data_IF_441612007338
#
_entry.id   IF_441612007338
#
_cell.length_a   1.000
_cell.length_b   1.000
_cell.length_c   1.000
_cell.angle_alpha   90.00
_cell.angle_beta   90.00
_cell.angle_gamma   90.00
#
_symmetry.space_group_name_H-M   'P 1'
#
loop_
_entity.id
_entity.type
_entity.pdbx_description
1 polymer ?
#
# COMPACT_ATOMS: atom_id res chain seq x y z
N UNK A 1 -7.96 -77.30 -1.82
CA UNK A 1 -7.44 -76.72 -0.86
C UNK A 1 -7.20 -76.06 0.05
N UNK A 2 -7.67 -76.02 1.41
CA UNK A 2 -8.07 -74.84 1.94
C UNK A 2 -6.22 -74.66 2.91
N UNK A 3 -5.93 -73.42 2.85
CA UNK A 3 -4.84 -73.04 3.28
C UNK A 3 -4.19 -73.22 4.95
N UNK A 4 -4.77 -74.38 5.56
CA UNK A 4 -5.17 -74.77 6.48
C UNK A 4 -3.39 -74.63 7.53
N UNK A 5 -3.03 -73.92 8.42
CA UNK A 5 -2.07 -73.35 8.56
C UNK A 5 -0.78 -72.31 7.76
N UNK A 6 -1.47 -71.98 6.83
CA UNK A 6 -0.95 -70.87 5.54
C UNK A 6 -0.14 -69.57 6.75
N UNK A 7 0.90 -69.00 6.10
CA UNK A 7 1.31 -67.55 6.93
C UNK A 7 1.16 -66.57 6.19
N UNK A 8 0.90 -65.28 6.76
CA UNK A 8 0.70 -64.34 5.61
C UNK A 8 1.61 -63.58 6.43
N UNK A 9 3.25 -63.42 6.02
CA UNK A 9 4.28 -61.86 6.77
C UNK A 9 3.49 -60.55 6.46
N UNK A 10 4.09 -59.49 7.17
CA UNK A 10 3.45 -58.27 7.03
C UNK A 10 4.77 -57.44 7.35
N UNK A 11 5.29 -56.80 5.58
CA UNK A 11 6.48 -56.13 5.85
C UNK A 11 6.44 -54.53 5.39
N UNK A 12 7.40 -53.99 5.38
CA UNK A 12 7.56 -52.41 4.89
C UNK A 12 7.40 -52.25 3.69
N UNK A 13 6.64 -51.70 2.56
CA UNK A 13 6.85 -52.19 1.03
C UNK A 13 8.18 -51.73 0.61
N UNK A 14 8.28 -52.16 -0.40
CA UNK A 14 9.24 -52.78 -1.42
C UNK A 14 10.47 -53.33 -0.56
N UNK A 15 9.88 -54.01 0.98
CA UNK A 15 11.31 -54.27 1.77
C UNK A 15 10.95 -55.79 2.30
N UNK A 16 11.59 -55.88 3.11
CA UNK A 16 11.72 -57.36 3.64
C UNK A 16 11.79 -57.26 4.97
N UNK A 17 11.62 -56.12 5.48
CA UNK A 17 11.66 -55.53 7.23
C UNK A 17 10.40 -55.82 7.57
N UNK A 18 9.85 -56.33 8.81
CA UNK A 18 8.78 -56.45 9.24
C UNK A 18 8.19 -55.40 9.67
N UNK A 19 6.74 -55.26 9.30
CA UNK A 19 5.84 -54.09 10.06
C UNK A 19 4.73 -54.22 10.31
N UNK A 20 4.30 -54.23 11.84
CA UNK A 20 3.37 -53.81 13.07
C UNK A 20 2.00 -54.21 12.14
N UNK A 21 1.43 -54.81 12.26
CA UNK A 21 -0.32 -54.80 11.87
C UNK A 21 -0.98 -54.97 13.13
N UNK A 22 -2.24 -54.91 13.05
CA UNK A 22 -3.05 -54.81 14.52
C UNK A 22 -4.39 -55.67 14.09
N UNK A 23 -4.69 -56.10 15.51
CA UNK A 23 -5.94 -56.55 15.41
C UNK A 23 -7.36 -56.33 15.48
N UNK A 24 -7.73 -54.96 15.69
CA UNK A 24 -8.52 -53.93 15.54
C UNK A 24 -7.96 -52.63 15.05
N UNK A 25 -9.10 -51.54 14.62
CA UNK A 25 -8.90 -50.49 14.19
C UNK A 25 -8.57 -49.37 15.57
N UNK A 26 -7.93 -50.18 16.40
CA UNK A 26 -7.90 -49.24 17.77
C UNK A 26 -6.41 -49.18 17.85
N UNK A 27 -5.30 -50.06 17.15
CA UNK A 27 -3.56 -49.61 16.89
C UNK A 27 -3.16 -50.61 18.47
N UNK A 28 -3.57 -51.06 19.06
CA UNK A 28 -3.85 -51.18 20.41
C UNK A 28 -2.58 -52.47 20.54
N UNK A 29 -3.24 -53.71 19.96
CA UNK A 29 -3.01 -55.01 19.87
C UNK A 29 -2.06 -55.35 18.94
N UNK A 30 -0.93 -55.67 18.67
CA UNK A 30 -0.08 -56.01 17.38
C UNK A 30 -0.20 -57.73 17.22
N UNK A 31 -0.78 -57.99 15.46
CA UNK A 31 -0.58 -58.94 15.25
C UNK A 31 1.23 -59.77 15.18
N UNK A 32 0.94 -61.02 15.38
CA UNK A 32 2.19 -61.88 15.16
C UNK A 32 2.68 -61.90 13.70
N UNK A 33 3.77 -61.84 13.58
CA UNK A 33 4.40 -61.96 12.45
C UNK A 33 5.73 -62.95 12.16
N UNK A 34 5.21 -64.55 11.04
CA UNK A 34 3.95 -64.49 10.52
C UNK A 34 2.54 -64.14 11.16
N UNK A 35 1.59 -64.12 10.50
CA UNK A 35 0.09 -64.53 11.09
C UNK A 35 0.08 -65.47 10.33
N UNK A 36 -0.39 -66.74 11.75
CA UNK A 36 -0.62 -68.37 11.30
C UNK A 36 -2.25 -68.05 11.09
N UNK A 37 -2.68 -68.89 9.60
CA UNK A 37 -3.70 -69.03 9.57
C UNK A 37 -4.38 -70.32 10.31
N UNK A 38 -5.81 -70.13 10.54
CA UNK A 38 -6.92 -71.64 11.18
C UNK A 38 -6.76 -72.55 10.15
N UNK A 39 -7.57 -73.41 10.68
CA UNK A 39 -7.47 -74.62 10.00
C UNK A 39 -8.34 -74.98 8.71
N UNK A 40 -8.73 -73.42 8.44
CA UNK A 40 -10.08 -73.27 7.43
C UNK A 40 -9.35 -72.44 6.43
N UNK A 41 -8.25 -72.06 6.50
CA UNK A 41 -7.23 -70.61 5.98
C UNK A 41 -7.49 -69.41 6.30
N UNK A 42 -8.59 -69.01 7.51
CA UNK A 42 -8.78 -67.68 7.77
C UNK A 42 -8.08 -67.12 8.63
N UNK A 43 -7.86 -65.94 8.85
CA UNK A 43 -7.27 -65.24 9.88
C UNK A 43 -7.27 -64.71 11.35
N UNK A 44 -6.98 -65.05 12.07
CA UNK A 44 -7.09 -65.81 13.18
C UNK A 44 -7.29 -64.43 14.47
N UNK A 45 -7.44 -63.07 13.48
CA UNK A 45 -7.88 -61.72 14.25
C UNK A 45 -8.01 -61.05 12.69
N UNK A 46 -8.63 -59.47 13.09
CA UNK A 46 -8.80 -58.49 11.93
C UNK A 46 -7.09 -57.77 11.61
N UNK A 47 -6.98 -57.69 10.26
CA UNK A 47 -5.58 -57.20 9.80
C UNK A 47 -5.94 -55.50 9.53
N UNK A 48 -5.69 -55.04 10.29
CA UNK A 48 -5.49 -53.35 10.12
C UNK A 48 -4.44 -52.56 10.49
N UNK A 49 -4.14 -51.69 9.61
CA UNK A 49 -2.51 -51.03 8.71
C UNK A 49 -2.81 -50.08 9.45
N UNK A 50 -1.36 -49.50 9.91
CA UNK A 50 -1.29 -48.14 10.41
C UNK A 50 -1.73 -47.07 9.04
N UNK A 51 -2.14 -45.63 9.25
CA UNK A 51 -2.12 -44.54 8.63
C UNK A 51 -0.88 -43.89 8.48
N UNK A 52 -1.06 -43.52 6.98
CA UNK A 52 0.59 -42.87 6.67
C UNK A 52 1.71 -44.02 5.87
N UNK A 53 0.82 -45.08 6.37
CA UNK A 53 1.98 -46.11 5.75
C UNK A 53 1.88 -47.22 4.70
N UNK A 54 2.53 -47.56 3.81
CA UNK A 54 2.07 -48.80 2.99
C UNK A 54 2.97 -49.97 3.43
N UNK A 55 2.24 -51.08 3.14
CA UNK A 55 2.74 -52.45 3.30
C UNK A 55 3.15 -53.49 2.02
N UNK A 56 3.75 -54.64 2.23
CA UNK A 56 4.34 -55.46 1.46
C UNK A 56 3.71 -56.96 2.19
N UNK A 57 2.60 -57.18 1.95
CA UNK A 57 1.65 -58.89 2.30
C UNK A 57 2.47 -60.21 1.76
N UNK A 58 3.14 -60.93 1.82
CA UNK A 58 3.42 -62.27 1.74
C UNK A 58 2.95 -63.62 2.23
N UNK A 59 2.15 -64.21 1.31
CA UNK A 59 1.27 -65.23 1.89
C UNK A 59 2.13 -66.41 1.59
N UNK A 60 2.63 -67.61 2.12
CA UNK A 60 3.02 -69.06 1.97
C UNK A 60 2.22 -69.77 2.50
N UNK A 61 2.50 -70.76 2.49
CA UNK A 61 1.72 -71.97 2.55
C UNK A 61 2.21 -72.68 4.31
N UNK A 62 1.99 -74.01 4.70
CA UNK A 62 2.35 -74.23 6.33
C UNK A 62 3.91 -74.73 6.19
N UNK A 63 4.35 -74.83 4.82
CA UNK A 63 5.83 -75.39 4.52
C UNK A 63 6.84 -74.51 4.04
N UNK A 64 6.12 -72.96 3.99
CA UNK A 64 7.36 -72.17 3.75
C UNK A 64 7.71 -71.84 2.77
N UNK A 65 6.65 -72.01 1.48
CA UNK A 65 6.39 -72.28 0.18
C UNK A 65 5.92 -70.45 -0.08
N UNK A 66 6.15 -69.61 -0.90
CA UNK A 66 5.64 -68.33 -1.39
C UNK A 66 4.27 -68.88 -2.24
N UNK A 67 3.47 -68.84 -1.73
CA UNK A 67 1.69 -68.79 -2.98
C UNK A 67 2.28 -66.63 -3.60
N UNK A 68 2.02 -65.77 -2.92
CA UNK A 68 1.73 -64.56 -3.15
C UNK A 68 2.53 -63.66 -2.72
N UNK A 69 2.81 -62.60 -3.32
CA UNK A 69 3.33 -61.06 -2.64
C UNK A 69 2.65 -60.08 -3.07
N UNK A 70 1.73 -59.23 -2.42
CA UNK A 70 1.15 -57.68 -2.72
C UNK A 70 1.93 -56.82 -2.28
N UNK A 71 2.55 -56.22 -2.77
CA UNK A 71 3.48 -54.89 -2.28
C UNK A 71 2.60 -53.28 -2.30
N UNK A 72 3.37 -52.36 -1.73
CA UNK A 72 2.36 -50.93 -2.07
C UNK A 72 0.91 -50.89 -1.74
N UNK A 73 0.52 -51.74 -0.55
CA UNK A 73 -0.91 -51.82 -0.09
C UNK A 73 -1.01 -50.54 1.06
N UNK A 74 -1.91 -49.65 0.82
CA UNK A 74 -1.79 -48.53 1.54
C UNK A 74 -3.13 -48.79 2.26
N UNK A 75 -3.43 -47.92 3.90
CA UNK A 75 -5.04 -48.58 4.57
C UNK A 75 -5.92 -47.62 3.35
N UNK A 76 -7.28 -48.58 3.37
CA UNK A 76 -8.49 -47.57 2.98
C UNK A 76 -8.91 -46.51 4.08
N UNK A 77 -9.16 -45.40 2.64
CA UNK A 77 -9.13 -44.00 3.84
C UNK A 77 -8.02 -43.42 4.38
N UNK A 78 -7.02 -43.68 4.30
CA UNK A 78 -5.57 -42.97 4.69
C UNK A 78 -5.50 -42.00 4.31
N UNK A 79 -5.93 -40.79 5.01
CA UNK A 79 -6.11 -39.45 4.18
C UNK A 79 -4.73 -38.60 4.82
N UNK A 80 -4.14 -39.43 5.45
CA UNK A 80 -2.50 -38.55 6.19
C UNK A 80 -1.69 -39.33 4.35
N UNK A 81 -1.55 -40.02 3.86
CA UNK A 81 -1.38 -40.12 2.21
C UNK A 81 -1.97 -38.98 1.42
N UNK A 82 -3.08 -38.29 1.34
CA UNK A 82 -3.93 -37.24 0.56
C UNK A 82 -3.11 -35.82 1.44
N UNK A 83 -2.50 -35.96 1.77
CA UNK A 83 -2.12 -34.25 1.43
C UNK A 83 -1.46 -33.98 0.15
N UNK A 84 -2.45 -32.77 -0.43
CA UNK A 84 -2.18 -32.00 -1.41
C UNK A 84 -1.41 -31.02 -1.04
N UNK A 85 -0.12 -30.89 -1.33
CA UNK A 85 0.44 -29.57 -1.42
C UNK A 85 -0.67 -28.61 -2.29
N UNK A 86 -0.84 -26.81 -1.07
CA UNK A 86 -1.35 -25.93 -2.21
C UNK A 86 -0.73 -25.48 -3.52
N UNK A 87 0.53 -25.74 -4.33
CA UNK A 87 1.13 -26.57 -5.61
C UNK A 87 0.35 -26.94 -6.19
N UNK A 88 0.07 -27.89 -6.06
CA UNK A 88 -0.96 -29.12 -6.40
C UNK A 88 -2.50 -28.83 -7.26
N UNK A 89 -3.15 -27.88 -6.15
CA UNK A 89 -4.38 -27.29 -6.57
C UNK A 89 -3.57 -26.49 -8.29
N UNK A 90 -4.08 -26.88 -9.40
CA UNK A 90 -3.93 -26.38 -10.41
C UNK A 90 -5.28 -25.30 -10.92
N UNK A 91 -6.47 -25.27 -10.73
CA UNK A 91 -7.47 -23.98 -10.46
C UNK A 91 -7.57 -23.22 -9.47
N UNK A 92 -6.23 -22.36 -9.24
CA UNK A 92 -6.23 -21.66 -8.16
C UNK A 92 -7.52 -20.41 -8.38
N UNK A 93 -7.81 -19.61 -7.42
CA UNK A 93 -8.86 -18.64 -7.45
C UNK A 93 -7.76 -17.57 -7.97
N UNK A 94 -8.27 -16.93 -9.25
CA UNK A 94 -7.58 -16.07 -10.03
C UNK A 94 -9.00 -14.67 -9.56
N UNK A 95 -9.78 -15.14 -9.20
CA UNK A 95 -10.71 -13.61 -8.74
C UNK A 95 -11.15 -13.85 -7.60
N UNK A 96 -11.64 -13.03 -6.32
CA UNK A 96 -12.48 -12.84 -5.47
C UNK A 96 -13.94 -13.26 -5.96
N UNK A 97 -14.04 -13.07 -6.65
CA UNK A 97 -15.61 -13.41 -7.37
C UNK A 97 -15.65 -15.40 -7.86
N UNK A 98 -16.92 -15.64 -7.55
CA UNK A 98 -17.25 -17.04 -7.98
C UNK A 98 -16.64 -18.34 -6.78
N UNK A 99 -15.64 -17.67 -6.06
CA UNK A 99 -15.46 -18.85 -4.81
C UNK A 99 -15.93 -17.92 -3.50
N UNK A 100 -16.91 -17.16 -3.08
CA UNK A 100 -17.52 -16.99 -2.28
C UNK A 100 -16.66 -16.19 -0.85
N UNK A 101 -15.58 -15.25 -1.05
CA UNK A 101 -14.75 -14.73 -1.01
C UNK A 101 -15.49 -13.25 -1.04
N UNK A 102 -16.26 -12.90 0.21
CA UNK A 102 -16.67 -11.48 -0.03
C UNK A 102 -16.53 -10.54 1.27
N UNK A 103 -15.15 -10.85 1.80
CA UNK A 103 -14.69 -9.54 2.49
C UNK A 103 -13.39 -8.84 1.65
N UNK A 104 -13.10 -9.56 0.31
CA UNK A 104 -11.96 -9.26 -0.20
C UNK A 104 -12.29 -7.74 -1.21
N UNK A 105 -10.98 -7.17 -0.90
CA UNK A 105 -10.94 -6.11 -1.54
C UNK A 105 -10.29 -5.51 -2.57
N UNK A 106 -11.11 -5.55 -3.34
CA UNK A 106 -10.74 -5.01 -5.07
C UNK A 106 -9.51 -3.93 -4.81
N UNK A 107 -8.78 -3.98 -6.04
CA UNK A 107 -7.52 -2.80 -6.33
C UNK A 107 -8.51 -1.53 -6.77
N UNK A 108 -9.96 -2.21 -7.51
CA UNK A 108 -10.39 -0.90 -8.33
C UNK A 108 -11.22 0.06 -6.59
N UNK A 109 -11.57 -0.95 -5.93
CA UNK A 109 -12.10 -0.48 -4.12
C UNK A 109 -11.70 0.44 -3.76
N UNK A 110 -10.15 -0.18 -3.44
CA UNK A 110 -9.38 0.62 -2.77
C UNK A 110 -8.86 1.82 -3.20
N UNK A 111 -8.99 2.10 -4.46
CA UNK A 111 -8.17 3.05 -5.16
C UNK A 111 -9.60 4.37 -5.38
N UNK A 112 -11.03 3.60 -5.85
CA UNK A 112 -12.24 4.48 -5.27
C UNK A 112 -12.56 4.47 -3.71
N UNK A 113 -11.89 4.16 -2.94
CA UNK A 113 -11.97 4.34 -1.74
C UNK A 113 -10.96 5.78 -0.80
N UNK A 114 -9.81 5.08 -1.27
CA UNK A 114 -8.64 5.94 -0.13
C UNK A 114 -8.29 6.69 -1.36
N UNK A 115 -6.92 7.85 -1.02
CA UNK A 115 -6.14 8.96 -1.61
C UNK A 115 -4.77 8.16 -1.53
N UNK A 116 -4.11 7.87 -2.75
CA UNK A 116 -2.79 7.21 -2.66
C UNK A 116 -1.39 7.92 -2.16
N UNK A 117 -0.68 7.30 -1.56
CA UNK A 117 -0.01 7.35 -0.58
C UNK A 117 0.87 8.84 -1.47
N UNK A 118 1.39 8.38 -2.22
CA UNK A 118 2.24 9.04 -3.57
C UNK A 118 1.54 10.19 -4.16
N UNK A 119 1.51 11.68 -3.77
CA UNK A 119 1.02 12.88 -4.41
C UNK A 119 -0.43 12.61 -5.05
N UNK A 120 -1.27 12.25 -3.81
CA UNK A 120 -2.68 12.12 -4.45
C UNK A 120 -3.55 13.49 -4.98
N UNK A 121 -4.33 13.09 -5.77
CA UNK A 121 -4.67 14.15 -7.23
C UNK A 121 -6.52 14.38 -5.94
N UNK A 122 -6.98 15.56 -5.33
CA UNK A 122 -8.34 15.22 -5.04
C UNK A 122 -9.26 15.89 -5.94
N UNK A 123 -9.95 14.69 -6.39
CA UNK A 123 -11.29 15.55 -6.83
C UNK A 123 -12.08 16.07 -6.27
N UNK A 124 -12.73 17.35 -6.76
CA UNK A 124 -13.98 17.69 -5.71
C UNK A 124 -13.34 18.77 -4.83
N UNK A 125 -14.11 20.13 -3.85
CA UNK A 125 -12.95 20.31 -3.08
C UNK A 125 -12.50 19.02 -1.99
N UNK A 126 -11.52 19.26 -1.64
CA UNK A 126 -10.91 18.16 -0.72
C UNK A 126 -11.28 18.78 0.54
N UNK A 127 -12.28 18.32 1.33
CA UNK A 127 -12.75 18.86 2.95
C UNK A 127 -11.98 18.26 3.95
N UNK A 128 -11.22 19.19 4.42
CA UNK A 128 -10.81 18.77 5.74
C UNK A 128 -12.13 18.74 7.06
N UNK A 129 -12.42 17.24 7.23
CA UNK A 129 -13.59 17.30 8.58
C UNK A 129 -12.95 18.36 9.87
N UNK A 130 -13.97 19.04 10.13
CA UNK A 130 -13.55 19.30 11.52
C UNK A 130 -13.59 18.79 12.98
N UNK A 131 -12.77 18.24 13.08
CA UNK A 131 -12.41 16.77 14.64
C UNK A 131 -13.66 17.32 15.59
N UNK A 132 -14.97 17.89 15.31
CA UNK A 132 -16.26 18.02 15.97
C UNK A 132 -16.63 16.70 15.59
N UNK A 133 -18.10 16.28 17.12
CA UNK A 133 -18.91 15.37 17.17
C UNK A 133 -19.87 15.44 16.09
N UNK A 134 -20.17 16.78 14.86
CA UNK A 134 -20.91 16.60 13.93
C UNK A 134 -19.60 17.81 13.08
N UNK A 135 -19.40 17.53 11.98
CA UNK A 135 -18.58 17.97 11.39
C UNK A 135 -18.91 18.52 10.03
N UNK A 136 -18.74 19.91 9.75
CA UNK A 136 -18.94 20.57 8.86
C UNK A 136 -17.93 20.78 7.95
N UNK A 137 -17.89 20.21 7.07
CA UNK A 137 -16.31 20.19 5.82
C UNK A 137 -16.01 21.15 5.29
N UNK A 138 -15.00 21.59 5.45
CA UNK A 138 -14.53 23.13 4.89
C UNK A 138 -13.49 22.84 3.07
N UNK A 139 -13.92 23.89 2.76
CA UNK A 139 -12.59 23.37 1.36
C UNK A 139 -11.21 23.42 1.67
N UNK A 140 -10.11 22.91 0.38
CA UNK A 140 -9.40 23.16 0.28
C UNK A 140 -8.91 23.78 -0.81
N UNK A 141 -7.52 24.42 -0.41
CA UNK A 141 -7.39 25.72 -1.62
C UNK A 141 -7.44 27.10 -1.18
N UNK A 142 -6.96 28.24 -1.77
CA UNK A 142 -6.96 29.62 -2.01
C UNK A 142 -7.81 29.99 -3.15
N UNK A 143 -8.96 30.29 -2.22
CA UNK A 143 -10.63 31.40 -2.61
C UNK A 143 -9.95 33.03 -2.77
N UNK A 144 -8.75 33.00 -2.77
CA UNK A 144 -8.76 34.76 -2.44
C UNK A 144 -7.26 35.26 -2.82
N UNK A 145 -6.83 36.25 -2.96
CA UNK A 145 -5.44 36.61 -2.70
C UNK A 145 -4.91 36.22 -1.57
N UNK A 146 -4.49 35.89 -0.72
CA UNK A 146 -4.25 35.61 0.78
C UNK A 146 -3.58 36.35 0.96
N UNK A 147 -4.27 37.50 1.93
CA UNK A 147 -3.66 38.58 2.77
C UNK A 147 -2.26 37.66 3.42
N UNK A 148 -1.11 38.31 3.09
CA UNK A 148 0.56 38.75 3.45
C UNK A 148 0.62 40.10 4.22
N UNK A 149 0.33 40.58 5.58
CA UNK A 149 0.22 41.77 5.73
C UNK A 149 1.68 42.11 6.80
N UNK A 150 2.13 43.43 6.47
CA UNK A 150 3.53 43.72 6.93
C UNK A 150 3.29 45.03 7.74
N UNK A 151 4.20 45.63 8.69
CA UNK A 151 4.26 46.70 9.19
C UNK A 151 5.73 47.65 9.08
N UNK A 152 6.28 47.00 8.92
CA UNK A 152 7.80 47.36 8.71
C UNK A 152 8.91 46.64 7.25
N UNK A 153 9.57 47.32 7.10
CA UNK A 153 10.61 46.80 5.81
C UNK A 153 10.31 45.01 5.65
N UNK A 154 10.01 45.01 4.34
CA UNK A 154 10.16 43.43 3.78
C UNK A 154 10.20 42.60 2.86
N UNK A 155 10.92 41.79 2.71
CA UNK A 155 11.22 41.22 1.44
C UNK A 155 10.91 39.96 1.32
N UNK A 156 10.22 39.54 -0.06
CA UNK A 156 9.12 39.09 -0.67
C UNK A 156 10.13 37.24 -0.86
N UNK A 157 9.17 36.03 -0.51
CA UNK A 157 10.38 34.85 -0.31
C UNK A 157 8.89 34.01 -1.36
N UNK A 158 8.84 32.69 -1.47
CA UNK A 158 8.67 31.62 -2.73
C UNK A 158 7.17 31.62 -2.15
N UNK A 159 6.90 31.84 -0.47
CA UNK A 159 5.38 31.68 -0.30
C UNK A 159 4.61 32.65 -0.44
N UNK A 160 4.86 33.64 -1.19
CA UNK A 160 4.06 34.81 -1.46
C UNK A 160 3.39 34.43 -2.87
N UNK A 161 3.79 34.02 -3.62
CA UNK A 161 3.20 33.60 -4.84
C UNK A 161 1.67 33.26 -4.61
N UNK A 162 0.94 34.56 -5.57
CA UNK A 162 -0.16 34.14 -5.49
C UNK A 162 -0.71 35.43 -4.04
N UNK A 163 -0.06 35.67 -3.54
CA UNK A 163 -0.46 36.61 -2.26
C UNK A 163 -0.72 38.21 -2.37
N UNK A 164 -1.52 38.91 -1.64
CA UNK A 164 -1.35 40.33 -1.37
C UNK A 164 -0.90 40.48 -0.17
N UNK A 165 0.38 40.52 -0.31
CA UNK A 165 1.09 41.76 0.80
C UNK A 165 0.45 43.43 0.86
N UNK A 166 0.07 43.36 2.01
CA UNK A 166 -0.57 44.65 2.64
C UNK A 166 0.48 45.20 3.43
N UNK A 167 1.41 46.25 2.91
CA UNK A 167 2.23 46.94 3.49
C UNK A 167 1.83 48.44 4.96
N UNK A 168 1.79 48.39 5.62
CA UNK A 168 2.22 49.62 6.91
C UNK A 168 1.01 50.07 7.36
N UNK A 169 -0.04 48.95 7.53
CA UNK A 169 -1.36 49.44 7.76
C UNK A 169 -1.49 50.41 9.33
N UNK A 170 -1.65 51.71 8.89
CA UNK A 170 -1.19 52.47 10.59
C UNK A 170 -0.14 53.18 10.79
N UNK A 171 0.86 52.44 10.24
CA UNK A 171 2.69 52.83 9.94
C UNK A 171 2.56 54.47 9.50
N UNK A 172 3.27 55.54 10.35
CA UNK A 172 3.76 56.52 9.70
C UNK A 172 5.23 56.74 9.22
N UNK A 173 5.95 55.75 9.59
CA UNK A 173 6.93 55.77 9.06
C UNK A 173 6.93 55.42 7.48
N UNK A 174 8.46 55.37 6.40
CA UNK A 174 8.36 55.11 5.40
C UNK A 174 9.08 53.48 5.20
N UNK A 175 8.45 52.45 4.70
CA UNK A 175 8.85 51.29 4.72
C UNK A 175 9.45 50.64 3.25
N UNK A 176 9.76 49.77 3.15
CA UNK A 176 10.02 48.75 1.70
C UNK A 176 9.73 47.70 1.81
N UNK A 177 8.77 47.48 0.99
CA UNK A 177 8.71 46.18 0.28
C UNK A 177 10.15 45.93 -0.89
N UNK A 178 10.45 44.59 -0.38
CA UNK A 178 11.98 44.09 -1.75
C UNK A 178 11.78 42.85 -2.38
N UNK A 179 11.65 43.64 -3.72
CA UNK A 179 11.65 41.91 -4.36
C UNK A 179 12.86 41.17 -4.40
N UNK A 180 13.56 40.25 -4.07
CA UNK A 180 14.57 39.97 -3.65
C UNK A 180 15.21 39.68 -5.30
N UNK A 181 16.65 39.23 -5.45
CA UNK A 181 17.03 38.68 -6.39
C UNK A 181 16.79 37.20 -6.89
N UNK A 182 16.93 36.99 -8.22
CA UNK A 182 16.74 35.55 -8.79
C UNK A 182 17.78 34.65 -8.18
N UNK A 183 19.10 35.08 -7.82
CA UNK A 183 19.88 34.27 -7.26
C UNK A 183 19.71 34.09 -5.62
N UNK A 184 18.70 35.11 -5.23
CA UNK A 184 18.87 34.60 -3.78
C UNK A 184 17.47 33.74 -3.76
N UNK A 185 16.31 34.23 -4.19
CA UNK A 185 14.83 33.53 -4.46
C UNK A 185 14.41 33.10 -6.04
N UNK A 186 14.28 32.02 -6.26
CA UNK A 186 14.02 32.28 -7.62
C UNK A 186 12.58 31.80 -7.58
N UNK A 187 11.81 33.06 -7.74
CA UNK A 187 10.48 32.65 -7.96
C UNK A 187 10.43 32.10 -9.22
N UNK A 188 9.42 31.22 -9.25
CA UNK A 188 8.89 30.96 -11.08
C UNK A 188 8.30 32.11 -11.53
N UNK A 189 9.16 32.13 -12.99
CA UNK A 189 8.05 32.91 -14.10
C UNK A 189 6.90 32.86 -13.89
N UNK A 190 5.98 33.89 -14.14
CA UNK A 190 4.97 34.09 -13.27
C UNK A 190 4.06 34.14 -12.42
N UNK A 191 5.29 34.18 -11.41
CA UNK A 191 4.60 34.38 -9.80
C UNK A 191 3.79 35.87 -9.76
N UNK A 192 2.41 35.96 -9.41
CA UNK A 192 1.85 37.21 -8.81
C UNK A 192 1.92 37.98 -7.95
N UNK A 193 2.19 38.76 -7.37
CA UNK A 193 2.11 39.35 -5.85
C UNK A 193 1.30 40.57 -6.31
N UNK A 194 0.38 40.74 -5.22
CA UNK A 194 -0.76 42.03 -4.97
C UNK A 194 0.61 43.14 -3.77
N UNK A 195 0.38 44.48 -4.07
CA UNK A 195 1.00 44.94 -2.98
C UNK A 195 0.10 46.05 -2.87
N UNK A 196 -0.17 46.78 -1.49
CA UNK A 196 -1.39 47.17 -0.89
C UNK A 196 -0.80 48.15 -0.17
N UNK A 197 -0.73 49.41 -0.46
CA UNK A 197 -0.29 50.21 0.84
C UNK A 197 -1.46 50.74 1.73
N UNK A 198 -1.45 50.92 2.82
CA UNK A 198 -2.33 51.07 3.70
C UNK A 198 -1.35 52.13 4.92
N UNK A 199 -0.01 52.34 4.64
CA UNK A 199 1.01 53.23 4.95
C UNK A 199 0.38 54.32 4.98
N UNK A 200 0.65 55.33 6.09
CA UNK A 200 0.27 57.03 6.16
C UNK A 200 0.89 57.39 5.33
N UNK A 201 2.04 57.18 4.70
CA UNK A 201 2.95 58.04 4.09
C UNK A 201 3.15 56.80 2.45
N UNK A 202 4.21 57.47 1.49
CA UNK A 202 4.60 56.22 0.23
C UNK A 202 5.18 55.43 0.75
N UNK A 203 4.89 53.85 0.37
CA UNK A 203 5.60 52.63 0.52
C UNK A 203 6.60 52.70 -0.83
N UNK A 204 7.96 52.01 -0.50
CA UNK A 204 9.26 52.00 -1.46
C UNK A 204 8.85 50.50 -2.16
N UNK A 205 8.55 49.97 -3.37
CA UNK A 205 8.71 48.79 -3.75
C UNK A 205 9.72 48.59 -4.71
N UNK A 206 10.63 48.27 -3.68
CA UNK A 206 12.51 48.36 -4.29
C UNK A 206 12.53 46.75 -4.91
N UNK A 207 13.52 46.30 -5.79
CA UNK A 207 14.43 45.29 -6.29
C UNK A 207 15.81 45.63 -5.96
N UNK A 208 16.54 44.78 -5.68
CA UNK A 208 17.90 44.29 -5.75
C UNK A 208 18.70 44.26 -6.89
N UNK A 209 19.23 43.43 -7.65
CA UNK A 209 20.03 43.49 -8.05
C UNK A 209 19.08 43.24 -9.72
N UNK A 210 17.82 42.15 -9.81
CA UNK A 210 16.76 42.39 -10.61
C UNK A 210 16.47 43.68 -11.03
N UNK A 211 15.41 43.33 -12.40
CA UNK A 211 14.90 44.96 -12.95
C UNK A 211 13.32 44.70 -12.94
N UNK A 212 13.44 45.64 -12.12
CA UNK A 212 11.82 46.07 -12.24
C UNK A 212 11.19 46.83 -12.79
N UNK A 213 10.65 46.75 -14.04
CA UNK A 213 9.63 47.78 -15.11
C UNK A 213 8.84 48.10 -14.58
N UNK A 214 8.31 49.86 -14.97
CA UNK A 214 6.72 50.04 -14.72
C UNK A 214 5.96 50.06 -16.28
N UNK A 215 4.99 49.21 -16.04
CA UNK A 215 4.13 48.81 -17.36
C UNK A 215 3.95 49.85 -18.17
N UNK A 216 4.19 49.59 -19.31
CA UNK A 216 3.76 50.94 -20.47
C UNK A 216 5.01 51.95 -20.37
N UNK A 217 6.02 51.57 -19.86
CA UNK A 217 6.95 52.39 -19.58
C UNK A 217 8.59 52.04 -19.69
N UNK A 218 9.81 52.93 -20.01
CA UNK A 218 11.08 51.93 -19.82
C UNK A 218 11.47 52.05 -19.01
N UNK A 219 10.98 52.63 -17.85
CA UNK A 219 11.86 53.02 -16.65
C UNK A 219 11.95 51.84 -15.74
N UNK A 220 12.83 51.95 -14.94
CA UNK A 220 13.57 50.77 -14.53
C UNK A 220 13.77 51.10 -13.22
N UNK A 221 13.71 50.24 -11.60
CA UNK A 221 13.93 50.60 -10.80
C UNK A 221 12.88 50.50 -9.38
N UNK A 222 13.20 51.09 -8.32
CA UNK A 222 12.07 51.21 -6.84
C UNK A 222 11.28 52.21 -7.65
N UNK A 223 9.88 51.87 -6.77
CA UNK A 223 8.81 52.45 -7.25
C UNK A 223 8.26 53.06 -5.97
N UNK A 224 7.47 53.93 -5.77
CA UNK A 224 6.69 54.81 -4.93
C UNK A 224 5.44 54.14 -4.99
N UNK A 225 4.39 53.33 -3.91
CA UNK A 225 2.86 53.12 -4.09
C UNK A 225 2.83 53.94 -3.54
N UNK A 226 1.66 54.92 -3.58
CA UNK A 226 1.27 56.17 -2.73
C UNK A 226 0.04 55.62 -1.60
N UNK A 227 -0.24 56.14 -0.30
CA UNK A 227 -1.51 55.77 0.45
C UNK A 227 -2.99 55.02 -0.15
N UNK A 228 -3.13 54.07 0.02
CA UNK A 228 -3.81 53.56 -0.27
C UNK A 228 -4.04 52.85 -1.44
N UNK A 229 -2.72 52.75 -2.16
CA UNK A 229 -2.52 52.58 -3.41
C UNK A 229 -2.24 51.20 -3.36
N UNK A 230 -2.79 50.59 -4.73
CA UNK A 230 -2.58 48.57 -4.90
C UNK A 230 -1.90 48.53 -6.32
N UNK A 231 -0.56 48.02 -6.43
CA UNK A 231 -0.26 47.70 -7.32
C UNK A 231 0.38 45.96 -7.74
N UNK A 232 -0.10 45.56 -8.36
CA UNK A 232 0.52 44.23 -8.97
C UNK A 232 1.41 43.96 -9.88
N UNK A 233 2.41 42.85 -9.21
CA UNK A 233 4.00 42.59 -9.49
C UNK A 233 3.79 41.24 -10.46
N UNK A 234 4.19 40.97 -11.34
CA UNK A 234 4.71 39.88 -12.29
C UNK A 234 6.07 39.61 -12.64
N UNK A 235 6.49 38.33 -12.18
CA UNK A 235 7.66 38.05 -12.80
C UNK A 235 7.46 38.01 -14.64
N UNK A 236 8.18 38.71 -15.27
CA UNK A 236 8.22 38.60 -16.53
C UNK A 236 9.13 37.73 -17.13
N UNK A 237 10.70 37.55 -16.24
CA UNK A 237 11.53 36.83 -16.56
C UNK A 237 12.42 36.28 -15.54
N UNK A 238 13.61 35.61 -15.72
CA UNK A 238 15.02 34.88 -14.82
C UNK A 238 14.77 36.12 -13.69
N UNK A 239 15.40 36.99 -14.21
CA UNK A 239 15.65 38.36 -13.33
C UNK A 239 15.13 39.73 -13.69
N UNK A 240 13.26 39.56 -14.18
CA UNK A 240 12.97 40.53 -14.48
C UNK A 240 11.40 40.62 -13.85
N UNK A 241 10.80 41.76 -13.60
CA UNK A 241 9.34 41.82 -13.09
C UNK A 241 9.08 42.90 -14.06
N UNK A 242 7.53 42.79 -13.99
CA UNK A 242 6.61 44.08 -14.46
C UNK A 242 5.72 44.32 -13.63
N UNK A 243 5.53 45.62 -12.84
CA UNK A 243 4.27 46.19 -12.39
C UNK A 243 3.65 47.65 -12.73
N UNK A 244 2.56 47.26 -12.22
CA UNK A 244 1.58 48.55 -12.00
C UNK A 244 -0.11 48.51 -11.12
N UNK A 245 -0.37 49.80 -10.90
CA UNK A 245 -1.46 49.95 -10.10
C UNK A 245 -1.34 51.17 -9.89
N UNK A 246 -2.54 51.31 -9.29
CA UNK A 246 -3.23 52.74 -8.93
C UNK A 246 -2.49 53.53 -7.69
N UNK A 247 -2.20 54.81 -7.88
CA UNK A 247 -0.77 55.42 -6.64
C UNK A 247 0.72 54.72 -7.27
N UNK A 248 0.86 54.21 -8.34
CA UNK A 248 2.26 53.49 -8.48
C UNK A 248 2.94 54.86 -9.18
N UNK A 249 4.13 55.27 -8.97
CA UNK A 249 4.98 55.75 -9.69
C UNK A 249 6.37 55.15 -10.00
#
# INVERSE_FOLDING_TARGET
SVLSGGKIYTYAAGTTTPRTTYTSSSGLMANANPIILDSDGRLPNDLWLTSGLTYRLVLKDSTDVQIGSYDDIPGINDGALLSVPFSSITAKPTSLAGYGITDGVTSATAAATYAPIASPTFTGTPQIPDNAATSTNHPVGYREAPRNAQSGNYTLVLADRGKSVVMGDGTATAITATIPANSSVAFPIGTVIIFVNLNTVGLSIAITTDTLTLANSTTTGTRTLARNGLATCVKINTTSWLISGAGLT
#
